data_IF_130894303891
#
_entry.id   IF_130894303891
#
_cell.length_a   1.000
_cell.length_b   1.000
_cell.length_c   1.000
_cell.angle_alpha   90.00
_cell.angle_beta   90.00
_cell.angle_gamma   90.00
#
_symmetry.space_group_name_H-M   'P 1'
#
loop_
_entity.id
_entity.type
_entity.pdbx_description
1 polymer ?
#
# COMPACT_ATOMS: atom_id res chain seq x y z
N UNK A 1 -10.75 20.96 -13.28
CA UNK A 1 -10.30 20.62 -11.50
C UNK A 1 -9.50 19.52 -11.46
N UNK A 2 -7.75 19.20 -11.21
CA UNK A 2 -8.16 18.28 -11.05
C UNK A 2 -7.72 17.98 -9.53
N UNK A 3 -8.77 16.62 -9.48
CA UNK A 3 -9.11 16.00 -7.71
C UNK A 3 -7.79 16.05 -7.26
N UNK A 4 -6.49 16.69 -6.50
CA UNK A 4 -6.08 16.68 -5.69
C UNK A 4 -6.46 15.61 -4.52
N UNK A 5 -6.14 13.82 -4.59
CA UNK A 5 -6.60 12.88 -4.29
C UNK A 5 -5.37 13.02 -2.78
N UNK A 6 -5.82 12.94 -1.77
CA UNK A 6 -4.74 12.89 -0.46
C UNK A 6 -4.00 11.83 -1.01
N UNK A 7 -2.35 11.78 -0.31
CA UNK A 7 -1.89 10.03 -0.74
C UNK A 7 -2.43 9.07 0.45
N UNK A 8 -2.99 9.40 1.81
CA UNK A 8 -3.92 8.46 2.51
C UNK A 8 -5.05 8.12 1.87
N UNK A 9 -5.60 8.94 1.14
CA UNK A 9 -7.03 8.38 0.41
C UNK A 9 -6.46 7.49 -0.60
N UNK A 10 -5.93 7.60 -1.52
CA UNK A 10 -4.89 6.49 -2.37
C UNK A 10 -4.85 5.05 -1.64
N UNK A 11 -4.24 5.50 -0.80
CA UNK A 11 -3.21 4.37 -0.11
C UNK A 11 -4.70 3.64 0.85
N UNK A 12 -5.76 3.91 1.14
CA UNK A 12 -7.23 3.47 1.33
C UNK A 12 -8.37 2.80 0.10
N UNK A 13 -8.15 3.94 -0.47
CA UNK A 13 -8.70 3.11 -2.42
C UNK A 13 -7.85 1.41 -2.28
N UNK A 14 -6.13 1.63 -2.22
CA UNK A 14 -6.02 0.63 -2.70
C UNK A 14 -6.40 -0.83 -1.83
N UNK A 15 -6.86 -0.55 -0.47
CA UNK A 15 -7.40 -1.59 0.35
C UNK A 15 -8.19 -3.04 -0.06
N UNK A 16 -7.74 -3.99 -0.45
CA UNK A 16 -8.54 -5.13 -0.90
C UNK A 16 -7.76 -5.31 -2.48
N UNK A 17 -6.79 -4.49 -2.43
CA UNK A 17 -6.14 -4.98 -4.04
C UNK A 17 -4.53 -5.22 -3.99
N UNK A 18 -4.03 -5.66 -4.90
CA UNK A 18 -2.39 -6.08 -4.90
C UNK A 18 -1.74 -5.31 -5.33
N UNK A 19 -0.86 -5.15 -4.28
CA UNK A 19 -0.08 -4.00 -4.51
C UNK A 19 1.03 -4.30 -4.15
N UNK A 20 2.56 -3.73 -5.00
CA UNK A 20 3.44 -3.77 -4.89
C UNK A 20 4.47 -2.66 -4.24
N UNK A 21 4.76 -2.75 -3.35
CA UNK A 21 5.85 -2.46 -2.56
C UNK A 21 7.08 -2.20 -2.72
N UNK A 22 7.60 -1.19 -2.73
CA UNK A 22 9.41 -0.97 -3.04
C UNK A 22 9.94 -0.40 -1.47
N UNK A 23 11.02 -0.88 -0.83
CA UNK A 23 11.60 -0.57 0.26
C UNK A 23 12.72 -0.10 -0.06
N UNK A 24 13.16 0.91 0.71
CA UNK A 24 14.67 1.51 0.85
C UNK A 24 15.63 0.48 0.83
N UNK A 25 15.65 0.01 0.82
CA UNK A 25 16.43 -1.09 1.04
C UNK A 25 16.52 -2.71 -0.03
N UNK A 26 15.82 -2.15 -1.24
CA UNK A 26 16.09 -2.77 -2.39
C UNK A 26 15.00 -4.18 -2.25
N UNK A 27 14.72 -4.25 -0.81
CA UNK A 27 13.57 -5.18 -0.67
C UNK A 27 12.16 -4.91 -1.50
N UNK A 28 11.49 -5.47 -2.01
CA UNK A 28 10.45 -5.70 -2.78
C UNK A 28 9.23 -6.43 -2.43
N UNK A 29 7.73 -6.01 -2.39
CA UNK A 29 7.48 -7.27 -1.79
C UNK A 29 5.55 -6.95 -2.35
N UNK A 30 5.43 -8.19 -3.20
CA UNK A 30 3.73 -8.07 -3.40
C UNK A 30 3.14 -8.85 -2.73
N UNK A 31 1.98 -8.69 -2.70
CA UNK A 31 0.75 -8.61 -1.79
C UNK A 31 -0.41 -8.49 -1.79
N UNK A 32 -1.76 -8.72 -1.39
CA UNK A 32 -3.27 -7.66 -1.08
C UNK A 32 -3.06 -7.01 0.02
N UNK A 33 -3.12 -5.40 -0.11
CA UNK A 33 -3.29 -4.67 0.86
C UNK A 33 -4.67 -5.25 1.96
N UNK A 34 -4.65 -5.36 2.82
CA UNK A 34 -5.70 -5.43 3.96
C UNK A 34 -5.95 -4.22 4.95
N UNK A 35 -5.04 -3.48 4.79
CA UNK A 35 -5.09 -2.07 5.70
C UNK A 35 -3.84 -1.55 6.33
N UNK A 36 -3.67 -0.09 6.38
CA UNK A 36 -2.65 0.70 7.03
C UNK A 36 -3.27 1.44 8.25
N UNK A 37 -2.04 1.84 8.70
CA UNK A 37 -2.44 3.07 10.29
C UNK A 37 -1.72 4.07 9.53
N UNK A 38 -2.05 5.22 10.41
CA UNK A 38 -1.70 6.28 10.42
C UNK A 38 -0.20 6.88 10.21
N UNK A 39 0.65 5.60 10.53
CA UNK A 39 2.04 5.79 10.62
C UNK A 39 2.49 4.83 8.86
N UNK A 40 1.36 4.86 7.83
CA UNK A 40 1.40 3.72 6.84
C UNK A 40 2.29 2.33 7.04
N UNK A 41 2.19 2.08 8.32
CA UNK A 41 2.56 0.55 8.29
C UNK A 41 1.61 -0.32 7.90
N UNK A 42 1.70 -1.00 6.17
CA UNK A 42 0.62 -2.14 6.06
C UNK A 42 0.64 -3.48 6.43
N UNK A 43 -0.67 -4.20 6.06
CA UNK A 43 -0.77 -5.45 6.56
C UNK A 43 -1.03 -5.84 5.26
N UNK A 44 -0.24 -6.73 4.96
CA UNK A 44 -0.51 -7.98 3.54
C UNK A 44 -0.67 -8.98 3.77
N UNK A 45 -1.43 -9.34 2.40
CA UNK A 45 -1.78 -11.06 2.96
C UNK A 45 -1.33 -11.42 1.32
N UNK A 46 -1.01 -12.91 1.72
CA UNK A 46 -0.63 -13.87 0.09
C UNK A 46 0.84 -12.87 -0.01
N UNK A 47 1.94 -12.49 0.32
CA UNK A 47 2.66 -11.84 0.44
C UNK A 47 3.67 -12.70 -0.10
N UNK A 48 4.94 -12.46 -1.51
CA UNK A 48 6.01 -12.11 -2.10
C UNK A 48 6.97 -11.13 -2.00
N UNK A 49 8.35 -11.96 -1.48
CA UNK A 49 9.44 -11.23 -1.36
C UNK A 49 9.77 -11.31 -2.77
#
# INVERSE_FOLDING_TARGET
MASTILPLELVDRCIGSPIWVLMKNEREFTGTLMGFDDYVNMVLKDVKE
#
